data_IF_477200028489
#
_entry.id   IF_477200028489
#
_cell.length_a   1.000
_cell.length_b   1.000
_cell.length_c   1.000
_cell.angle_alpha   90.00
_cell.angle_beta   90.00
_cell.angle_gamma   90.00
#
_symmetry.space_group_name_H-M   'P 1'
#
loop_
_entity.id
_entity.type
_entity.pdbx_description
1 polymer ?
#
# COMPACT_ATOMS: atom_id res chain seq x y z
N UNK A 1 49.92 8.16 12.72
CA UNK A 1 48.29 7.73 12.63
C UNK A 1 47.48 8.87 12.60
N UNK A 2 46.54 9.54 11.48
CA UNK A 2 45.41 10.28 11.95
C UNK A 2 44.40 9.45 11.68
N UNK A 3 43.52 9.23 12.47
CA UNK A 3 42.45 8.46 12.71
C UNK A 3 41.33 8.64 11.80
N UNK A 4 41.01 7.79 11.04
CA UNK A 4 39.76 7.80 9.88
C UNK A 4 38.23 8.20 11.11
N UNK A 5 38.07 9.17 11.06
CA UNK A 5 36.85 8.82 11.60
C UNK A 5 35.90 7.90 10.57
N UNK A 6 35.18 7.29 11.28
CA UNK A 6 34.26 6.72 10.07
C UNK A 6 32.58 7.39 10.47
N UNK A 7 32.57 8.20 9.43
CA UNK A 7 31.16 8.46 9.03
C UNK A 7 30.17 7.70 9.80
N UNK A 8 29.54 7.65 10.98
CA UNK A 8 28.66 6.56 10.66
C UNK A 8 27.35 6.90 9.55
N UNK A 9 26.92 5.60 9.28
CA UNK A 9 25.90 5.84 8.85
C UNK A 9 24.66 6.05 9.35
N UNK A 10 24.08 6.92 8.14
CA UNK A 10 22.79 7.40 9.39
C UNK A 10 21.99 6.38 9.47
N UNK A 11 21.14 6.28 10.32
CA UNK A 11 20.16 5.13 10.44
C UNK A 11 19.10 5.27 9.75
N UNK A 12 18.91 3.97 9.01
CA UNK A 12 18.12 4.14 7.84
C UNK A 12 16.31 3.86 8.40
N UNK A 13 15.98 4.53 9.22
CA UNK A 13 14.65 4.61 9.98
C UNK A 13 13.15 5.52 9.88
N UNK A 14 12.50 4.99 9.50
CA UNK A 14 11.25 5.80 9.09
C UNK A 14 9.72 5.60 9.99
N UNK A 15 9.56 6.05 10.60
CA UNK A 15 8.06 6.82 10.98
C UNK A 15 7.28 6.56 10.50
N UNK A 16 6.36 5.18 10.30
CA UNK A 16 5.51 4.91 9.50
C UNK A 16 3.88 5.05 10.66
N UNK A 17 3.15 5.84 10.35
CA UNK A 17 1.65 5.45 10.81
C UNK A 17 0.42 5.05 9.33
N UNK A 18 0.49 4.10 9.74
CA UNK A 18 -1.19 3.18 8.96
C UNK A 18 -1.72 4.07 9.55
N UNK A 19 -2.93 4.69 8.95
CA UNK A 19 -4.55 5.14 9.30
C UNK A 19 -5.79 4.11 9.04
N UNK A 20 -6.74 4.00 10.16
CA UNK A 20 -7.84 3.67 9.28
C UNK A 20 -8.92 4.65 9.53
N UNK A 21 -9.32 5.13 8.14
CA UNK A 21 -10.40 6.38 8.24
C UNK A 21 -11.62 5.53 7.39
N UNK A 22 -12.51 6.26 7.76
CA UNK A 22 -14.05 6.18 7.29
C UNK A 22 -13.61 6.66 5.81
N UNK A 23 -14.60 5.68 4.79
CA UNK A 23 -14.27 5.82 3.54
C UNK A 23 -15.93 5.89 2.88
N UNK A 24 -16.24 7.13 2.63
CA UNK A 24 -17.52 7.22 1.78
C UNK A 24 -17.79 6.37 0.47
N UNK A 25 -18.86 5.85 0.40
CA UNK A 25 -19.23 4.61 -1.15
C UNK A 25 -19.96 5.47 -1.92
N UNK A 26 -20.10 7.22 -2.41
CA UNK A 26 -20.97 7.55 -2.84
C UNK A 26 -20.10 8.89 -3.46
N UNK A 27 -19.91 8.46 -4.75
CA UNK A 27 -18.66 9.99 -4.90
C UNK A 27 -19.47 11.18 -5.60
N UNK A 28 -20.82 11.04 -5.47
CA UNK A 28 -21.66 11.70 -5.76
C UNK A 28 -22.18 12.67 -4.63
N UNK A 29 -21.83 12.55 -3.71
CA UNK A 29 -22.34 12.66 -2.26
C UNK A 29 -20.74 13.86 -1.69
N UNK A 30 -21.16 15.19 -2.00
CA UNK A 30 -20.31 16.10 -1.74
C UNK A 30 -19.99 16.22 -0.32
N UNK A 31 -21.35 16.08 0.66
CA UNK A 31 -21.08 16.58 2.01
C UNK A 31 -20.29 15.52 2.65
N UNK A 32 -20.07 14.16 2.57
CA UNK A 32 -19.41 12.78 2.62
C UNK A 32 -17.99 12.75 2.16
N UNK A 33 -17.50 13.20 0.94
CA UNK A 33 -16.32 13.66 0.53
C UNK A 33 -15.51 14.53 0.96
N UNK A 34 -16.36 16.13 1.60
CA UNK A 34 -15.65 16.84 2.57
C UNK A 34 -15.76 16.07 4.05
N UNK A 35 -16.49 15.47 4.30
CA UNK A 35 -15.93 14.75 5.93
C UNK A 35 -15.19 14.00 5.71
N UNK A 36 -15.04 13.42 4.74
CA UNK A 36 -13.64 12.25 4.79
C UNK A 36 -12.30 13.01 4.79
N UNK A 37 -12.32 13.42 3.90
CA UNK A 37 -11.06 14.95 3.86
C UNK A 37 -10.76 15.40 4.67
N UNK A 38 -11.68 15.96 5.24
CA UNK A 38 -11.66 16.23 6.85
C UNK A 38 -11.34 15.47 8.07
N UNK A 39 -11.28 14.10 8.30
CA UNK A 39 -11.11 13.01 8.92
C UNK A 39 -10.16 12.86 8.68
N UNK A 40 -9.14 12.78 6.87
CA UNK A 40 -7.79 12.43 6.90
C UNK A 40 -7.00 13.56 7.34
N UNK A 41 -7.42 14.81 7.25
CA UNK A 41 -6.83 15.64 7.78
C UNK A 41 -6.23 15.97 9.45
N UNK A 42 -7.44 16.02 9.65
CA UNK A 42 -7.03 15.37 11.57
C UNK A 42 -6.58 14.24 11.71
N UNK A 43 -6.31 12.69 11.16
CA UNK A 43 -5.40 11.77 11.29
C UNK A 43 -3.88 12.22 10.65
N UNK A 44 -3.82 13.16 9.28
CA UNK A 44 -2.64 13.31 9.31
C UNK A 44 -1.80 14.32 10.65
N UNK A 45 -2.84 15.32 11.17
CA UNK A 45 -1.77 16.37 12.24
C UNK A 45 -1.90 15.05 13.88
N UNK A 46 -3.01 13.95 14.02
CA UNK A 46 -2.33 13.16 14.70
C UNK A 46 -1.15 12.22 14.74
N UNK A 47 -1.02 11.90 13.27
CA UNK A 47 0.41 10.95 12.76
C UNK A 47 1.52 11.92 12.93
N UNK A 48 1.49 13.24 12.59
CA UNK A 48 2.49 14.27 12.77
C UNK A 48 2.87 14.12 14.19
N UNK A 49 1.96 14.65 15.34
CA UNK A 49 1.99 14.71 16.74
C UNK A 49 2.83 13.32 17.82
N UNK A 50 2.21 12.21 16.68
CA UNK A 50 3.23 10.85 16.86
C UNK A 50 4.91 10.76 16.45
N UNK A 51 5.16 11.55 16.02
CA UNK A 51 6.05 12.01 14.89
C UNK A 51 6.53 11.15 13.99
N UNK A 52 5.29 10.76 13.13
CA UNK A 52 5.03 10.08 11.96
C UNK A 52 5.82 10.76 10.58
N UNK A 53 7.02 10.31 9.75
CA UNK A 53 7.40 10.82 8.36
C UNK A 53 6.63 10.53 7.11
N UNK A 54 5.80 9.26 7.49
CA UNK A 54 4.63 8.80 6.56
C UNK A 54 3.81 8.40 6.76
N UNK A 55 2.43 8.74 6.32
CA UNK A 55 1.11 8.56 6.73
C UNK A 55 0.34 7.41 5.45
N UNK A 56 -0.20 6.50 5.71
CA UNK A 56 -0.81 5.97 4.86
C UNK A 56 -2.22 5.53 5.39
N UNK A 57 -3.16 6.06 4.26
CA UNK A 57 -4.56 5.92 4.34
C UNK A 57 -5.01 4.64 3.35
N UNK A 58 -6.10 4.07 3.66
CA UNK A 58 -6.97 2.96 2.99
C UNK A 58 -7.00 3.31 1.22
N UNK A 59 -7.40 2.08 0.48
CA UNK A 59 -7.82 2.58 -0.68
C UNK A 59 -9.32 3.28 -0.75
N UNK A 60 -9.20 4.19 -1.71
CA UNK A 60 -10.54 5.11 -1.52
C UNK A 60 -10.62 5.71 -0.46
N UNK A 61 -9.50 6.16 -0.17
CA UNK A 61 -9.34 7.27 1.36
C UNK A 61 -10.57 8.47 1.27
N UNK A 62 -10.88 9.11 0.29
CA UNK A 62 -11.52 10.22 -0.23
C UNK A 62 -12.84 9.29 -0.62
N UNK A 63 -12.95 8.60 -1.69
CA UNK A 63 -14.16 7.50 -1.96
C UNK A 63 -13.78 6.90 -2.77
N UNK A 64 -14.38 5.53 -2.36
CA UNK A 64 -14.33 4.06 -2.93
C UNK A 64 -16.04 3.90 -3.33
N UNK A 65 -16.57 3.88 -4.59
CA UNK A 65 -17.74 4.14 -4.96
C UNK A 65 -18.24 2.66 -5.11
N UNK A 66 -19.74 2.44 -4.10
CA UNK A 66 -20.16 1.16 -4.47
C UNK A 66 -20.64 1.04 -5.84
N UNK A 67 -20.64 -0.63 -5.95
CA UNK A 67 -20.96 -0.45 -7.56
C UNK A 67 -22.68 -0.39 -7.61
N UNK A 68 -23.32 -0.71 -6.47
CA UNK A 68 -25.09 -0.11 -6.58
C UNK A 68 -25.22 1.53 -6.50
N UNK A 69 -24.27 2.43 -6.79
CA UNK A 69 -24.21 4.24 -6.50
C UNK A 69 -24.03 4.40 -7.98
N UNK A 70 -23.02 3.68 -8.56
CA UNK A 70 -22.11 4.28 -9.51
C UNK A 70 -22.96 3.60 -11.15
N UNK A 71 -23.12 2.11 -10.88
CA UNK A 71 -22.83 1.14 -11.68
C UNK A 71 -23.75 0.22 -11.78
N UNK A 72 -25.23 0.86 -11.65
CA UNK A 72 -26.36 0.30 -11.40
C UNK A 72 -27.28 0.59 -12.27
N UNK A 73 -28.02 -0.16 -13.47
CA UNK A 73 -29.50 0.26 -14.20
C UNK A 73 -30.51 0.34 -13.47
N UNK A 74 -31.30 0.68 -14.66
CA UNK A 74 -32.95 1.00 -13.94
C UNK A 74 -33.63 -0.25 -13.73
N UNK A 75 -33.24 -1.59 -13.98
CA UNK A 75 -33.51 -2.65 -13.58
C UNK A 75 -32.63 -3.13 -12.71
N UNK A 76 -31.87 -2.40 -11.93
CA UNK A 76 -31.06 -3.26 -11.13
C UNK A 76 -29.73 -4.13 -11.18
N UNK A 77 -30.07 -4.20 -12.80
CA UNK A 77 -28.63 -4.66 -13.70
C UNK A 77 -26.95 -3.85 -13.69
N UNK A 78 -26.01 -4.50 -13.48
CA UNK A 78 -24.42 -3.86 -13.73
C UNK A 78 -24.20 -3.54 -14.96
N UNK A 79 -24.36 -2.04 -15.24
CA UNK A 79 -23.93 -1.30 -16.18
C UNK A 79 -22.85 -0.58 -16.05
N UNK A 80 -22.07 -0.24 -16.95
CA UNK A 80 -20.60 0.40 -17.17
C UNK A 80 -20.87 1.92 -16.27
N UNK A 81 -20.10 2.21 -15.26
CA UNK A 81 -20.64 3.44 -14.40
C UNK A 81 -20.35 4.82 -15.05
N UNK A 82 -21.80 5.26 -14.43
CA UNK A 82 -21.82 6.73 -14.98
C UNK A 82 -20.81 7.85 -14.36
N UNK A 83 -19.74 7.89 -14.88
CA UNK A 83 -18.71 9.35 -14.01
C UNK A 83 -18.93 10.42 -14.33
N UNK A 84 -19.90 10.77 -15.06
CA UNK A 84 -20.51 12.10 -15.27
C UNK A 84 -20.87 12.83 -14.33
N UNK A 85 -21.52 11.88 -13.65
CA UNK A 85 -21.67 12.01 -12.05
C UNK A 85 -21.16 12.41 -11.09
N UNK A 86 -19.88 11.69 -11.06
CA UNK A 86 -18.80 12.34 -9.45
C UNK A 86 -18.64 13.81 -9.81
N UNK A 87 -17.97 14.23 -8.28
CA UNK A 87 -17.97 15.16 -7.63
C UNK A 87 -16.40 16.14 -7.76
N UNK A 88 -15.78 15.55 -9.42
CA UNK A 88 -14.67 15.09 -8.96
C UNK A 88 -13.73 16.70 -8.39
N UNK A 89 -14.37 17.93 -8.63
CA UNK A 89 -14.21 19.44 -8.34
C UNK A 89 -14.18 18.87 -6.92
N UNK A 90 -14.73 18.55 -6.08
CA UNK A 90 -14.61 18.32 -4.42
C UNK A 90 -13.35 17.31 -4.34
N UNK A 91 -13.14 16.30 -5.01
CA UNK A 91 -12.20 15.26 -4.79
C UNK A 91 -11.52 15.83 -4.98
N UNK A 92 -11.04 16.79 -5.80
CA UNK A 92 -9.37 17.50 -6.48
C UNK A 92 -9.22 18.65 -5.30
N UNK A 93 -10.04 19.57 -4.66
CA UNK A 93 -10.18 20.50 -3.63
C UNK A 93 -10.11 19.39 -2.47
N UNK A 94 -10.51 18.72 -2.03
CA UNK A 94 -10.07 17.72 -0.77
C UNK A 94 -8.14 16.93 -1.10
N UNK A 95 -8.07 16.75 -2.04
CA UNK A 95 -6.93 16.42 -2.28
C UNK A 95 -5.65 17.33 -2.76
N UNK A 96 -6.17 18.69 -2.94
CA UNK A 96 -5.17 19.66 -2.88
C UNK A 96 -4.61 20.23 -1.36
N UNK A 97 -6.17 20.02 -0.63
CA UNK A 97 -5.98 20.17 0.98
C UNK A 97 -5.25 19.62 1.62
N UNK A 98 -5.06 18.15 1.43
CA UNK A 98 -4.31 17.02 2.00
C UNK A 98 -2.67 17.22 1.36
N UNK A 99 -2.47 17.99 0.30
CA UNK A 99 -1.27 17.86 -0.11
C UNK A 99 -0.53 19.27 0.30
N UNK A 100 -1.58 20.17 0.85
CA UNK A 100 -1.21 21.65 1.44
C UNK A 100 -0.85 21.27 2.77
N UNK A 101 -1.95 20.44 3.68
CA UNK A 101 -1.58 20.05 4.57
C UNK A 101 -0.36 19.30 4.79
N UNK A 102 0.34 18.19 4.30
CA UNK A 102 1.42 17.04 3.94
C UNK A 102 2.52 18.66 4.21
N UNK A 103 2.38 19.12 3.39
CA UNK A 103 3.71 20.38 3.17
C UNK A 103 3.97 21.29 4.53
N UNK A 104 2.67 21.59 5.30
CA UNK A 104 2.92 22.50 6.45
C UNK A 104 3.25 21.61 7.66
N UNK A 105 2.93 20.02 7.40
CA UNK A 105 3.55 19.09 8.53
C UNK A 105 4.51 18.27 8.42
N UNK A 106 5.35 18.90 7.10
CA UNK A 106 6.46 18.33 6.43
C UNK A 106 6.27 16.37 6.51
N UNK A 107 4.97 15.95 6.29
CA UNK A 107 4.85 14.50 6.04
C UNK A 107 4.98 13.92 5.06
N UNK A 108 5.17 13.16 4.92
CA UNK A 108 4.76 12.39 3.54
C UNK A 108 3.24 11.62 3.53
N UNK A 109 2.57 11.69 2.63
CA UNK A 109 1.58 10.96 3.14
C UNK A 109 0.56 10.73 1.59
N UNK A 110 0.75 9.11 2.29
CA UNK A 110 -0.25 8.30 0.89
C UNK A 110 -1.21 7.68 1.00
N UNK A 111 -2.62 8.23 0.43
CA UNK A 111 -4.12 8.23 0.16
C UNK A 111 -4.66 7.94 -1.34
N UNK A 112 -6.06 7.41 -0.73
CA UNK A 112 -6.31 6.65 -2.16
C UNK A 112 -7.73 7.49 -2.18
N UNK A 113 -7.62 7.87 -4.19
CA UNK A 113 -8.53 8.36 -4.31
C UNK A 113 -8.88 8.10 -6.06
N UNK A 114 -10.07 8.38 -6.76
CA UNK A 114 -9.94 8.21 -7.92
C UNK A 114 -9.20 9.44 -9.13
N UNK A 115 -8.53 8.74 -10.31
CA UNK A 115 -8.32 9.77 -11.25
C UNK A 115 -8.65 9.62 -12.57
N UNK A 116 -9.17 11.08 -12.59
CA UNK A 116 -10.46 11.29 -13.70
C UNK A 116 -9.48 10.56 -15.29
N UNK A 117 -10.23 10.27 -16.33
CA UNK A 117 -9.47 9.98 -17.48
C UNK A 117 -10.44 10.89 -18.67
N UNK A 118 -9.80 11.28 -19.66
CA UNK A 118 -10.28 11.63 -20.77
C UNK A 118 -11.68 11.32 -21.36
N UNK A 119 -12.92 10.94 -20.88
CA UNK A 119 -14.38 10.30 -21.45
C UNK A 119 -14.09 9.89 -22.87
N UNK A 120 -13.87 8.71 -23.38
CA UNK A 120 -15.25 7.94 -22.36
C UNK A 120 -14.14 7.10 -21.67
N UNK A 121 -12.98 7.53 -21.47
CA UNK A 121 -12.38 6.28 -20.31
C UNK A 121 -13.14 6.41 -19.42
N UNK A 122 -12.79 5.24 -18.40
CA UNK A 122 -13.03 5.07 -17.07
C UNK A 122 -11.73 5.65 -16.35
N UNK A 123 -12.46 6.03 -15.46
CA UNK A 123 -11.03 6.98 -13.72
C UNK A 123 -10.20 5.31 -13.66
N UNK A 124 -8.65 5.71 -13.57
CA UNK A 124 -8.33 4.87 -12.22
C UNK A 124 -8.74 4.85 -11.10
N UNK A 125 -8.70 3.90 -9.87
CA UNK A 125 -8.43 3.29 -8.60
C UNK A 125 -7.05 3.81 -8.41
N UNK A 126 -6.93 4.94 -7.16
CA UNK A 126 -5.27 4.94 -7.25
C UNK A 126 -4.87 5.49 -6.15
N UNK A 127 -3.34 5.16 -5.64
CA UNK A 127 -3.07 5.76 -4.63
C UNK A 127 -2.15 6.66 -4.82
N UNK A 128 -2.65 8.12 -4.32
CA UNK A 128 -1.72 9.47 -4.40
C UNK A 128 -0.40 9.65 -3.70
N UNK A 129 0.81 9.93 -4.03
CA UNK A 129 1.80 10.06 -2.81
C UNK A 129 2.45 11.11 -3.28
N UNK A 130 2.39 12.48 -1.79
CA UNK A 130 2.52 13.22 -1.39
C UNK A 130 3.64 13.85 -0.70
N UNK A 131 4.42 14.51 -1.11
CA UNK A 131 5.61 14.54 -0.33
C UNK A 131 5.52 15.61 0.81
N UNK A 132 6.77 15.14 1.71
CA UNK A 132 6.91 16.19 2.63
C UNK A 132 7.03 17.73 2.68
N UNK A 133 7.07 18.18 0.84
CA UNK A 133 6.66 19.46 0.42
C UNK A 133 5.25 19.79 0.13
N UNK A 134 4.35 19.03 0.35
CA UNK A 134 2.91 18.91 -0.49
C UNK A 134 3.24 18.77 -2.07
N UNK A 135 4.17 18.09 -2.45
CA UNK A 135 4.22 18.00 -3.98
C UNK A 135 3.51 16.69 -4.41
N UNK A 136 2.73 16.51 -5.42
CA UNK A 136 2.36 15.33 -6.04
C UNK A 136 3.39 14.86 -6.45
N UNK A 137 4.14 14.04 -5.84
CA UNK A 137 5.50 13.16 -6.41
C UNK A 137 5.04 11.73 -7.31
N UNK A 138 3.98 11.08 -7.35
CA UNK A 138 3.55 9.99 -8.42
C UNK A 138 1.95 9.84 -7.79
N UNK A 139 1.37 8.93 -8.40
CA UNK A 139 0.46 8.25 -8.33
C UNK A 139 0.84 6.53 -8.85
N UNK A 140 0.20 5.72 -7.82
CA UNK A 140 -0.25 4.10 -8.02
C UNK A 140 -1.27 3.78 -8.51
N UNK A 141 -1.39 4.06 -9.65
CA UNK A 141 -2.80 3.09 -10.23
C UNK A 141 -2.72 1.29 -10.04
N UNK A 142 -4.13 1.34 -9.40
CA UNK A 142 -4.18 -0.09 -9.66
C UNK A 142 -4.39 -0.89 -10.69
N UNK A 143 -3.22 -1.65 -10.82
CA UNK A 143 -2.80 -2.67 -11.89
C UNK A 143 -3.86 -3.59 -11.93
N UNK A 144 -3.79 -4.22 -11.48
CA UNK A 144 -5.04 -5.93 -11.32
C UNK A 144 -6.27 -5.35 -10.66
N UNK A 145 -7.34 -5.27 -11.46
CA UNK A 145 -9.18 -4.72 -11.01
C UNK A 145 -9.56 -6.61 -10.68
N UNK A 146 -10.13 -6.19 -9.83
CA UNK A 146 -11.54 -7.44 -9.73
C UNK A 146 -12.22 -7.65 -10.85
N UNK A 147 -13.27 -8.48 -11.08
CA UNK A 147 -14.17 -8.75 -12.22
C UNK A 147 -14.80 -7.03 -12.07
N UNK A 148 -15.53 -6.93 -11.21
CA UNK A 148 -16.37 -5.92 -10.83
C UNK A 148 -15.61 -4.65 -11.38
N UNK A 149 -14.76 -4.40 -11.10
CA UNK A 149 -13.60 -3.55 -11.09
C UNK A 149 -13.72 -2.90 -12.68
N UNK A 150 -12.59 -4.13 -13.14
CA UNK A 150 -12.59 -3.90 -14.54
C UNK A 150 -13.72 -3.80 -15.78
N UNK A 151 -15.12 -4.51 -15.43
CA UNK A 151 -16.14 -4.62 -16.38
C UNK A 151 -16.60 -3.17 -16.02
N UNK A 152 -16.91 -2.93 -14.81
CA UNK A 152 -17.91 -1.94 -14.90
C UNK A 152 -17.47 -0.22 -14.41
N UNK A 153 -16.15 -0.36 -13.92
CA UNK A 153 -16.10 0.67 -13.08
C UNK A 153 -14.67 1.22 -13.18
N UNK A 154 -13.48 0.41 -13.56
CA UNK A 154 -11.99 1.05 -13.54
C UNK A 154 -11.32 1.19 -14.97
N UNK A 155 -10.43 1.61 -15.12
CA UNK A 155 -9.46 1.38 -15.77
C UNK A 155 -8.31 0.85 -15.66
N UNK A 156 -7.38 -0.29 -15.81
CA UNK A 156 -5.99 -0.54 -15.59
C UNK A 156 -5.08 0.47 -15.23
N UNK A 157 -4.13 0.52 -14.10
CA UNK A 157 -3.01 0.61 -14.63
C UNK A 157 -2.18 -0.15 -15.07
N UNK A 158 -0.59 0.29 -15.35
CA UNK A 158 0.16 -0.57 -16.13
C UNK A 158 1.56 -0.35 -15.35
N UNK A 159 2.16 0.56 -14.75
CA UNK A 159 3.53 0.19 -14.13
C UNK A 159 3.23 0.07 -12.60
N UNK A 160 4.39 -0.63 -12.01
CA UNK A 160 4.77 -0.01 -10.41
C UNK A 160 5.42 0.64 -9.98
N UNK A 161 5.32 1.25 -8.93
CA UNK A 161 5.70 2.84 -8.68
C UNK A 161 6.76 2.29 -7.35
N UNK A 162 7.67 2.53 -7.14
CA UNK A 162 8.88 3.03 -6.36
C UNK A 162 9.04 4.33 -5.63
N UNK A 163 8.61 4.51 -4.57
CA UNK A 163 8.87 6.66 -4.31
C UNK A 163 10.40 5.64 -3.06
N UNK A 164 10.93 6.87 -2.28
CA UNK A 164 11.94 7.14 -1.26
C UNK A 164 11.68 7.82 -0.58
N UNK A 165 11.84 7.28 0.50
CA UNK A 165 11.46 8.27 1.99
C UNK A 165 12.30 8.21 3.07
N UNK A 166 13.86 9.35 3.39
CA UNK A 166 14.62 8.71 4.29
C UNK A 166 15.27 7.54 4.13
N UNK A 167 15.71 7.13 2.70
CA UNK A 167 16.69 6.14 2.36
C UNK A 167 15.52 4.84 2.26
N UNK A 168 14.50 4.85 2.77
CA UNK A 168 13.97 3.42 2.67
C UNK A 168 13.06 3.50 0.84
N UNK A 169 12.86 2.45 0.45
CA UNK A 169 11.96 2.19 -0.59
C UNK A 169 10.76 1.77 -0.69
N UNK A 170 9.63 2.40 -1.00
CA UNK A 170 8.71 1.72 -1.21
C UNK A 170 7.97 1.76 -1.95
N UNK A 171 6.99 0.51 -2.10
CA UNK A 171 6.33 0.06 -2.96
C UNK A 171 5.10 0.10 -2.76
N UNK A 172 3.86 0.26 -4.09
CA UNK A 172 2.20 0.27 -3.51
C UNK A 172 1.67 -0.50 -4.19
N UNK A 173 0.15 -1.17 -3.46
CA UNK A 173 -0.49 -2.18 -3.81
C UNK A 173 -1.81 -1.73 -3.18
N UNK A 174 -2.49 -1.93 -3.96
CA UNK A 174 -4.29 -2.19 -3.74
C UNK A 174 -5.31 -3.23 -3.65
N UNK A 175 -5.82 -3.58 -2.53
CA UNK A 175 -6.52 -4.32 -2.54
C UNK A 175 -6.49 -6.16 -3.03
N UNK A 176 -7.18 -6.01 -3.91
CA UNK A 176 -6.87 -7.32 -4.69
C UNK A 176 -5.85 -7.60 -4.94
N UNK A 177 -4.65 -6.57 -5.78
CA UNK A 177 -3.46 -6.69 -5.81
C UNK A 177 -2.89 -7.99 -4.59
N UNK A 178 -3.21 -8.20 -3.73
CA UNK A 178 -2.72 -9.22 -2.72
C UNK A 178 -2.89 -10.40 -3.03
N UNK A 179 -3.51 -10.81 -4.08
CA UNK A 179 -3.70 -12.08 -4.83
C UNK A 179 -2.67 -12.65 -5.73
N UNK A 180 -2.20 -11.19 -6.12
CA UNK A 180 -0.89 -11.42 -7.13
C UNK A 180 0.18 -11.44 -6.55
N UNK A 181 0.88 -13.00 -6.43
CA UNK A 181 2.52 -12.86 -5.81
C UNK A 181 3.51 -12.03 -6.96
N UNK A 182 3.40 -12.31 -8.24
CA UNK A 182 4.06 -11.42 -9.06
C UNK A 182 4.55 -10.40 -8.83
N UNK A 183 3.40 -9.32 -8.38
CA UNK A 183 3.76 -7.95 -8.08
C UNK A 183 4.82 -7.79 -6.57
N UNK A 184 4.23 -8.30 -5.71
CA UNK A 184 5.07 -8.57 -4.58
C UNK A 184 6.79 -9.29 -4.72
N UNK A 185 6.94 -10.19 -5.97
CA UNK A 185 8.19 -10.29 -6.53
C UNK A 185 8.74 -9.65 -7.66
N UNK A 186 8.10 -8.17 -8.35
CA UNK A 186 8.74 -7.40 -9.09
C UNK A 186 9.29 -6.33 -8.02
N UNK A 187 8.30 -6.31 -7.01
CA UNK A 187 8.87 -4.61 -5.94
C UNK A 187 10.42 -5.69 -5.14
N UNK A 188 10.32 -6.37 -5.05
CA UNK A 188 11.67 -7.81 -4.67
C UNK A 188 12.53 -6.91 -5.54
N UNK A 189 12.77 -7.38 -6.99
CA UNK A 189 13.34 -7.05 -7.60
C UNK A 189 14.07 -5.51 -8.20
N UNK A 190 12.66 -4.61 -7.53
CA UNK A 190 12.80 -3.12 -8.10
C UNK A 190 13.49 -2.77 -6.72
N UNK A 191 13.76 -3.47 -5.99
CA UNK A 191 14.81 -2.96 -4.03
C UNK A 191 13.60 -2.51 -3.34
N UNK A 192 12.66 -3.24 -3.09
CA UNK A 192 11.43 -2.11 -2.36
C UNK A 192 11.44 -2.52 -0.90
N UNK A 193 11.79 -2.01 0.11
CA UNK A 193 11.68 -2.80 1.52
C UNK A 193 10.22 -2.36 2.39
N UNK A 194 9.81 -1.53 2.12
CA UNK A 194 8.39 -1.31 2.40
C UNK A 194 7.28 -1.47 1.60
N UNK A 195 5.80 -2.27 1.42
CA UNK A 195 5.27 -2.03 0.53
C UNK A 195 3.52 -1.62 1.33
N UNK A 196 3.00 -0.82 0.80
CA UNK A 196 1.50 -0.03 1.31
C UNK A 196 0.67 -0.50 0.52
N UNK A 197 0.25 -1.39 1.06
CA UNK A 197 -0.87 -2.45 0.94
C UNK A 197 -2.10 -1.24 1.25
N UNK A 198 -3.09 -0.78 0.60
CA UNK A 198 -4.11 -0.25 1.12
C UNK A 198 -5.18 -1.35 0.56
N UNK A 199 -6.32 -1.44 1.26
CA UNK A 199 -7.36 -1.71 0.64
C UNK A 199 -9.08 -1.52 0.97
N UNK A 200 -10.02 -2.04 0.51
CA UNK A 200 -11.20 -1.66 0.52
C UNK A 200 -11.83 -2.91 1.17
N UNK A 201 -11.94 -3.98 2.07
CA UNK A 201 -12.53 -5.57 2.25
C UNK A 201 -13.11 -5.65 3.53
N UNK A 202 -13.51 -6.00 3.85
CA UNK A 202 -14.05 -7.02 5.02
C UNK A 202 -13.86 -8.51 4.86
N UNK A 203 -12.32 -8.63 5.42
CA UNK A 203 -11.98 -9.85 4.48
C UNK A 203 -10.61 -10.27 5.86
N UNK A 204 -11.22 -10.99 6.67
CA UNK A 204 -10.31 -11.66 7.44
C UNK A 204 -8.69 -12.27 7.01
N UNK A 205 -8.98 -13.18 5.70
CA UNK A 205 -7.89 -13.52 5.07
C UNK A 205 -6.80 -13.11 4.58
N UNK A 206 -6.75 -11.49 4.35
CA UNK A 206 -6.61 -10.72 3.28
C UNK A 206 -5.16 -10.15 4.22
N UNK A 207 -5.64 -9.91 5.52
CA UNK A 207 -4.60 -9.49 6.82
C UNK A 207 -3.47 -10.42 6.93
N UNK A 208 -3.46 -12.08 6.61
CA UNK A 208 -2.91 -13.14 6.46
C UNK A 208 -1.71 -13.13 5.23
N UNK A 209 -2.66 -12.88 4.14
CA UNK A 209 -1.90 -12.20 3.19
C UNK A 209 -0.72 -11.32 3.14
N UNK A 210 -1.06 -10.38 4.01
CA UNK A 210 0.22 -9.18 4.26
C UNK A 210 1.41 -9.94 5.28
N UNK A 211 0.65 -10.58 6.77
CA UNK A 211 1.52 -11.41 7.31
C UNK A 211 2.62 -12.46 6.08
N UNK A 212 2.22 -12.50 5.30
CA UNK A 212 2.81 -14.06 4.65
C UNK A 212 3.72 -13.60 3.34
N UNK A 213 3.47 -12.20 3.02
CA UNK A 213 4.60 -11.45 2.19
C UNK A 213 5.68 -10.94 2.73
N UNK A 214 5.03 -10.22 4.50
CA UNK A 214 6.54 -10.05 5.21
C UNK A 214 7.72 -11.12 5.52
N UNK A 215 6.55 -12.60 5.56
CA UNK A 215 7.50 -13.09 5.72
C UNK A 215 8.30 -13.83 4.50
N UNK A 216 7.69 -14.03 3.68
CA UNK A 216 8.05 -14.58 2.45
C UNK A 216 9.53 -13.60 1.33
N UNK A 217 9.02 -12.13 1.77
CA UNK A 217 10.11 -11.15 0.92
C UNK A 217 10.68 -10.12 1.70
N UNK A 218 10.36 -10.83 3.06
CA UNK A 218 11.39 -9.45 4.23
C UNK A 218 10.24 -8.45 4.17
N UNK A 219 9.74 -7.84 3.62
CA UNK A 219 8.77 -6.91 3.45
C UNK A 219 8.67 -6.11 4.87
N UNK A 220 8.51 -4.77 5.76
CA UNK A 220 7.33 -4.28 5.57
C UNK A 220 6.31 -4.10 4.96
N UNK A 221 5.14 -4.08 5.92
CA UNK A 221 3.73 -3.62 5.01
C UNK A 221 3.02 -2.46 5.68
N UNK A 222 2.43 -1.75 5.37
CA UNK A 222 1.41 -1.09 5.93
C UNK A 222 0.24 -1.45 5.26
N UNK A 223 -0.66 -2.29 6.22
CA UNK A 223 -1.72 -2.66 6.10
C UNK A 223 -3.26 -1.89 6.52
N UNK A 224 -3.73 -0.85 5.24
CA UNK A 224 -4.87 0.00 5.67
C UNK A 224 -6.09 -0.46 5.48
N UNK A 225 -6.72 -0.33 6.04
CA UNK A 225 -8.17 -1.15 6.11
C UNK A 225 -9.39 -0.06 6.72
N UNK A 226 -10.38 0.90 6.01
CA UNK A 226 -11.24 1.34 6.66
C UNK A 226 -11.98 1.04 8.01
N UNK A 227 -12.25 2.22 8.54
CA UNK A 227 -12.73 2.13 9.78
C UNK A 227 -13.94 1.14 10.20
N UNK A 228 -15.20 1.24 9.14
CA UNK A 228 -16.07 0.60 8.98
C UNK A 228 -16.23 -1.27 9.31
N UNK A 229 -14.60 -1.53 8.58
CA UNK A 229 -14.34 -2.98 8.38
C UNK A 229 -13.17 -3.73 9.70
N UNK A 230 -12.86 -2.80 10.29
CA UNK A 230 -11.80 -2.98 11.32
C UNK A 230 -12.03 -4.05 12.38
N UNK A 231 -13.71 -4.40 12.83
CA UNK A 231 -13.96 -5.04 13.45
C UNK A 231 -13.62 -6.95 12.64
N UNK A 232 -13.67 -6.87 11.62
CA UNK A 232 -12.76 -7.86 10.93
C UNK A 232 -11.26 -8.32 11.51
N UNK A 233 -11.14 -7.13 10.59
CA UNK A 233 -9.66 -6.76 10.81
C UNK A 233 -9.07 -5.18 10.58
N UNK A 234 -7.87 -4.71 11.76
CA UNK A 234 -7.82 -3.86 11.84
C UNK A 234 -6.69 -3.47 10.74
N UNK A 235 -6.37 -2.37 10.70
CA UNK A 235 -5.33 -1.14 10.36
C UNK A 235 -3.57 -1.73 10.87
N UNK A 236 -2.77 -1.77 10.24
CA UNK A 236 -1.51 -1.90 11.15
C UNK A 236 -0.45 -2.06 10.32
N UNK A 237 0.83 -2.42 10.93
CA UNK A 237 1.84 -2.40 10.26
C UNK A 237 2.59 -3.96 10.69
N UNK A 238 3.11 -4.19 9.39
CA UNK A 238 3.91 -5.96 9.39
C UNK A 238 5.60 -5.84 9.19
N UNK A 239 6.28 -6.57 10.37
CA UNK A 239 7.60 -6.24 10.27
C UNK A 239 8.14 -7.63 9.27
N UNK A 240 9.42 -7.61 8.55
CA UNK A 240 9.88 -9.27 8.02
C UNK A 240 9.75 -9.71 9.08
N UNK A 241 9.49 -11.03 8.54
CA UNK A 241 9.01 -12.19 9.70
C UNK A 241 7.50 -12.31 9.50
N UNK A 242 6.74 -11.74 9.13
CA UNK A 242 5.42 -11.43 9.31
C UNK A 242 4.11 -11.00 10.51
N UNK A 243 4.95 -10.30 11.85
CA UNK A 243 4.79 -10.11 12.68
C UNK A 243 4.13 -8.74 12.63
N UNK A 244 2.77 -8.72 13.29
CA UNK A 244 2.82 -7.25 13.68
C UNK A 244 3.33 -6.70 14.62
N UNK A 245 3.66 -5.57 14.59
CA UNK A 245 4.22 -4.04 15.21
C UNK A 245 3.14 -3.27 16.25
N UNK A 246 2.21 -2.82 15.67
CA UNK A 246 0.96 -2.40 15.68
C UNK A 246 0.31 -2.19 15.06
N UNK A 247 -0.96 -2.29 15.47
CA UNK A 247 -2.40 -2.56 14.85
C UNK A 247 -3.50 -1.71 15.49
N UNK A 248 -4.44 -0.58 14.85
CA UNK A 248 -5.48 -0.27 14.69
C UNK A 248 -6.29 -0.91 15.92
N UNK A 249 -7.50 -0.33 16.96
CA UNK A 249 -8.67 -1.29 17.38
C UNK A 249 -9.63 -1.36 16.35
N UNK A 250 -9.85 -2.49 17.14
CA UNK A 250 -11.21 -3.08 16.19
C UNK A 250 -12.64 -2.70 16.96
N UNK A 251 -13.01 -1.13 16.77
CA UNK A 251 -14.14 -0.70 17.53
C UNK A 251 -15.01 -0.06 16.41
N UNK A 252 -14.15 0.05 15.00
CA UNK A 252 -15.24 0.76 13.99
C UNK A 252 -15.00 1.79 13.86
N UNK A 253 -13.76 2.71 14.38
CA UNK A 253 -13.53 4.03 14.66
C UNK A 253 -12.45 4.54 13.63
N UNK A 254 -12.25 5.85 13.33
CA UNK A 254 -11.25 6.30 13.39
C UNK A 254 -9.34 6.28 14.12
N UNK A 255 -8.71 5.70 13.56
CA UNK A 255 -7.22 5.44 14.31
C UNK A 255 -5.99 4.97 13.70
N UNK A 256 -5.35 4.91 14.43
CA UNK A 256 -3.66 4.94 13.61
C UNK A 256 -2.95 4.03 14.62
N UNK A 257 -2.38 3.22 13.36
CA UNK A 257 -0.94 2.79 14.37
C UNK A 257 0.18 2.86 13.54
N UNK A 258 1.22 3.46 14.84
CA UNK A 258 2.35 3.80 14.29
C UNK A 258 3.72 2.61 14.60
N UNK A 259 4.17 2.57 14.00
CA UNK A 259 5.46 1.95 14.34
C UNK A 259 6.72 2.53 13.61
N UNK A 260 8.09 1.75 13.66
CA UNK A 260 9.23 2.63 13.17
C UNK A 260 9.61 1.10 12.31
N UNK A 261 9.75 1.50 10.96
CA UNK A 261 10.60 0.14 9.94
C UNK A 261 12.14 1.34 10.57
N UNK A 262 13.03 0.08 10.56
CA UNK A 262 14.31 -0.12 11.13
C UNK A 262 14.72 -0.83 9.89
N UNK A 263 16.26 -0.43 8.98
CA UNK A 263 16.51 -1.49 8.09
C UNK A 263 17.93 -1.74 8.78
N UNK A 264 18.35 -1.55 9.95
CA UNK A 264 19.38 -1.70 11.11
C UNK A 264 18.95 -2.21 12.39
N UNK A 265 17.43 -2.39 12.44
CA UNK A 265 16.96 -3.46 13.67
C UNK A 265 17.58 -4.35 14.40
N UNK A 266 18.11 -4.17 15.69
CA UNK A 266 18.48 -5.47 16.22
C UNK A 266 17.22 -6.45 16.74
N UNK A 267 15.90 -6.44 16.95
CA UNK A 267 14.89 -7.42 16.45
C UNK A 267 15.64 -8.30 15.74
N UNK A 268 15.79 -9.87 16.60
CA UNK A 268 16.55 -11.01 15.74
C UNK A 268 15.47 -11.56 14.92
N UNK A 269 13.92 -10.80 14.63
CA UNK A 269 13.45 -11.89 13.32
C UNK A 269 13.62 -11.09 12.15
N UNK A 270 13.21 -9.34 12.51
CA UNK A 270 13.69 -8.70 11.60
C UNK A 270 15.30 -8.75 10.69
N UNK A 271 16.21 -8.81 12.04
CA UNK A 271 17.83 -9.28 11.56
C UNK A 271 17.88 -10.34 10.71
N UNK A 272 17.20 -11.84 11.03
CA UNK A 272 17.52 -12.44 10.16
C UNK A 272 16.80 -12.55 8.67
N UNK A 273 15.53 -11.88 8.74
CA UNK A 273 14.55 -11.62 7.41
C UNK A 273 16.22 -10.69 6.54
N UNK A 274 16.18 -9.90 7.16
CA UNK A 274 16.78 -8.60 6.72
C UNK A 274 18.12 -9.28 6.32
N UNK A 275 19.22 -9.57 6.88
CA UNK A 275 20.46 -9.92 6.49
C UNK A 275 21.01 -11.49 6.27
N UNK A 276 19.92 -12.67 6.03
CA UNK A 276 20.11 -13.37 5.79
C UNK A 276 19.39 -13.94 4.85
N UNK A 277 17.48 -14.01 5.09
CA UNK A 277 16.80 -14.49 4.22
C UNK A 277 16.82 -13.33 2.70
N UNK A 278 17.06 -12.38 2.86
CA UNK A 278 16.50 -11.66 1.80
C UNK A 278 17.48 -11.83 1.07
N UNK A 279 19.06 -11.60 1.25
CA UNK A 279 20.04 -11.66 0.26
C UNK A 279 20.39 -13.08 0.44
N UNK A 280 19.83 -13.96 0.43
CA UNK A 280 19.91 -15.19 0.08
C UNK A 280 18.85 -15.73 -0.83
N UNK A 281 17.72 -15.78 -0.83
CA UNK A 281 16.93 -15.38 -1.68
C UNK A 281 17.05 -14.62 -2.79
N UNK A 282 17.58 -13.24 -2.98
CA UNK A 282 18.09 -12.90 -4.08
C UNK A 282 19.26 -13.42 -5.05
N UNK A 283 20.30 -13.88 -4.01
CA UNK A 283 21.20 -15.18 -4.98
C UNK A 283 21.02 -16.46 -5.48
N UNK A 284 20.39 -16.30 -4.74
CA UNK A 284 19.54 -18.15 -5.19
C UNK A 284 18.29 -17.60 -6.41
N UNK A 285 17.97 -16.47 -6.87
CA UNK A 285 17.37 -15.53 -7.97
C UNK A 285 17.88 -15.46 -8.84
N UNK A 286 18.76 -15.19 -8.88
CA UNK A 286 20.18 -14.73 -9.87
C UNK A 286 21.37 -15.90 -9.87
N UNK A 287 20.70 -17.10 -10.29
CA UNK A 287 21.48 -18.16 -10.83
C UNK A 287 22.71 -18.70 -9.63
N UNK A 288 22.32 -18.77 -8.73
CA UNK A 288 22.98 -18.76 -7.58
C UNK A 288 23.36 -21.20 -8.07
N UNK A 289 22.15 -21.43 -8.50
CA UNK A 289 22.10 -22.65 -8.58
C UNK A 289 22.35 -23.14 -10.15
N UNK A 290 22.57 -22.33 -10.95
CA UNK A 290 22.95 -22.83 -12.12
C UNK A 290 23.71 -23.47 -12.66
N UNK A 291 25.39 -22.99 -11.88
CA UNK A 291 26.42 -23.90 -11.49
C UNK A 291 26.61 -25.24 -10.51
N UNK A 292 25.77 -25.31 -10.15
CA UNK A 292 25.14 -26.38 -9.27
C UNK A 292 24.20 -27.43 -9.43
N UNK A 293 23.68 -27.41 -10.67
CA UNK A 293 22.66 -27.89 -11.70
C UNK A 293 23.26 -29.43 -12.42
N UNK A 294 22.73 -30.68 -11.98
CA UNK A 294 23.49 -31.92 -12.81
C UNK A 294 22.88 -31.88 -14.25
N UNK A 295 23.32 -31.99 -15.59
CA UNK A 295 22.70 -32.16 -16.32
C UNK A 295 23.24 -33.44 -17.22
N UNK A 296 21.87 -34.20 -17.59
CA UNK A 296 22.68 -35.50 -18.37
C UNK A 296 23.08 -36.89 -17.77
N UNK A 297 22.89 -36.51 -15.99
CA UNK A 297 22.67 -37.38 -15.14
C UNK A 297 21.18 -38.63 -15.07
N UNK A 298 21.45 -39.62 -15.72
CA UNK A 298 20.24 -40.64 -15.72
C UNK A 298 19.54 -40.90 -14.37
N UNK A 299 20.35 -40.98 -13.02
CA UNK A 299 19.48 -41.08 -11.67
C UNK A 299 18.68 -40.03 -11.68
N UNK A 300 19.31 -38.47 -12.08
CA UNK A 300 18.58 -37.02 -12.11
C UNK A 300 17.06 -37.06 -13.45
N UNK A 301 17.34 -37.65 -14.35
CA UNK A 301 16.24 -37.79 -14.64
C UNK A 301 15.12 -38.62 -14.89
N UNK A 302 15.78 -40.39 -14.75
CA UNK A 302 14.52 -40.87 -14.19
C UNK A 302 13.72 -41.03 -13.36
N UNK A 303 12.63 -40.10 -13.34
CA UNK A 303 11.81 -39.72 -11.89
C UNK A 303 10.87 -40.60 -11.70
N UNK A 304 10.74 -41.79 -12.44
CA UNK A 304 10.26 -43.30 -11.93
C UNK A 304 10.34 -44.17 -11.00
N UNK A 305 11.94 -43.86 -11.15
CA UNK A 305 12.51 -45.22 -10.19
C UNK A 305 13.21 -44.64 -8.95
N UNK A 306 13.38 -45.78 -8.17
CA UNK A 306 14.06 -45.35 -6.83
C UNK A 306 15.29 -45.15 -6.63
#
# INVERSE_FOLDING_TARGET
MVGIRSFGAMARTLRLAVAQSTVPEDPTDRGALREAGKEIRALMAEAAGAGARLVQFPEGAITYPSKHVMATGPDGELVPADWGRAAWDVMREEAESIATLAGELRMWTAFGSLHPLTPPNRPHNSLFVISDRGELVTRYDKRFLSHTEVSYLYTPGREPVVFEVDGIRIGCALCVEANFPPLFAEYERLGVDCVLLSVMVDDAPRARVAQAYGTLYSYWLGYAVPAQFSATVPSGIVAPGGRWLAQCPTDGQPALAVADIDLDSADPDIDVALRYARPWRRRAQNGLYESRLVAGDPRSDIRTAF
#
